data_IF_829807909815
#
_entry.id   IF_829807909815
#
_cell.length_a   1.000
_cell.length_b   1.000
_cell.length_c   1.000
_cell.angle_alpha   90.00
_cell.angle_beta   90.00
_cell.angle_gamma   90.00
#
_symmetry.space_group_name_H-M   'P 1'
#
loop_
_entity.id
_entity.type
_entity.pdbx_description
1 polymer ?
#
# COMPACT_ATOMS: atom_id res chain seq x y z
N UNK A 1 -33.27 -23.56 -30.69
CA UNK A 1 -32.36 -22.43 -29.71
C UNK A 1 -31.93 -23.48 -29.08
N UNK A 2 -30.28 -23.53 -28.84
CA UNK A 2 -29.92 -24.67 -27.78
C UNK A 2 -28.59 -23.09 -27.46
N UNK A 3 -28.78 -22.70 -26.31
CA UNK A 3 -28.45 -21.51 -25.35
C UNK A 3 -26.68 -22.30 -24.89
N UNK A 4 -25.85 -21.76 -25.70
CA UNK A 4 -24.44 -22.40 -25.17
C UNK A 4 -24.21 -21.80 -24.29
N UNK A 5 -24.09 -21.86 -22.86
CA UNK A 5 -23.76 -21.10 -21.96
C UNK A 5 -21.87 -21.26 -21.67
N UNK A 6 -21.54 -19.74 -22.49
CA UNK A 6 -20.03 -19.60 -22.62
C UNK A 6 -19.64 -19.06 -21.34
N UNK A 7 -19.71 -20.17 -20.20
CA UNK A 7 -19.14 -19.60 -19.50
C UNK A 7 -17.66 -19.06 -19.53
N UNK A 8 -17.38 -17.55 -18.78
CA UNK A 8 -15.99 -16.91 -19.23
C UNK A 8 -14.99 -18.17 -18.67
N UNK A 9 -14.13 -18.29 -19.41
CA UNK A 9 -12.92 -19.36 -19.44
C UNK A 9 -11.85 -18.31 -18.54
N UNK A 10 -11.81 -18.39 -17.14
CA UNK A 10 -11.50 -17.48 -15.96
C UNK A 10 -9.66 -17.96 -16.51
N UNK A 11 -8.51 -17.41 -17.01
CA UNK A 11 -7.34 -17.94 -16.75
C UNK A 11 -7.05 -18.26 -15.29
N UNK A 12 -6.16 -19.11 -14.86
CA UNK A 12 -5.69 -19.69 -13.52
C UNK A 12 -4.43 -19.28 -13.91
N UNK A 13 -3.77 -18.90 -12.67
CA UNK A 13 -2.39 -18.28 -12.60
C UNK A 13 -1.96 -18.93 -11.37
N UNK A 14 -0.56 -19.40 -11.53
CA UNK A 14 0.62 -20.55 -10.26
C UNK A 14 1.07 -19.40 -9.81
N UNK A 15 0.86 -18.99 -8.68
CA UNK A 15 1.56 -18.50 -7.75
C UNK A 15 2.60 -19.15 -6.95
N UNK A 16 3.18 -18.84 -5.90
CA UNK A 16 3.87 -19.24 -4.87
C UNK A 16 3.70 -18.51 -3.14
N UNK A 17 3.06 -19.27 -2.23
CA UNK A 17 2.56 -18.75 -1.26
C UNK A 17 3.63 -19.32 -0.12
N UNK A 18 4.89 -18.75 0.61
CA UNK A 18 5.21 -19.10 1.34
C UNK A 18 5.44 -19.79 2.31
N UNK A 19 3.85 -20.24 2.68
CA UNK A 19 3.72 -21.07 3.71
C UNK A 19 2.69 -22.52 3.41
N UNK A 20 2.11 -22.53 2.45
CA UNK A 20 1.43 -23.37 1.25
C UNK A 20 2.37 -24.07 0.31
N UNK A 21 3.40 -23.58 -0.45
CA UNK A 21 3.83 -23.71 -1.73
C UNK A 21 3.32 -23.31 -2.80
N UNK A 22 2.83 -23.98 -3.76
CA UNK A 22 2.51 -23.23 -5.21
C UNK A 22 0.90 -23.12 -5.08
N UNK A 23 0.04 -22.15 -5.17
CA UNK A 23 -1.32 -22.29 -5.50
C UNK A 23 -1.76 -21.61 -6.80
N UNK A 24 -3.03 -21.94 -7.41
CA UNK A 24 -3.83 -21.53 -8.39
C UNK A 24 -4.75 -20.79 -7.66
N UNK A 25 -4.96 -19.71 -8.94
CA UNK A 25 -5.70 -18.84 -8.71
C UNK A 25 -6.39 -18.12 -10.11
N UNK A 26 -7.68 -17.52 -9.99
CA UNK A 26 -7.52 -16.62 -11.28
C UNK A 26 -6.64 -15.44 -11.06
N UNK A 27 -6.42 -14.90 -12.50
CA UNK A 27 -5.67 -14.17 -12.41
C UNK A 27 -6.19 -12.65 -12.17
N UNK A 28 -7.89 -12.61 -12.09
CA UNK A 28 -8.59 -11.20 -11.40
C UNK A 28 -8.11 -11.23 -9.68
N UNK A 29 -7.86 -12.48 -9.04
CA UNK A 29 -7.21 -12.71 -7.70
C UNK A 29 -5.87 -11.45 -7.29
N UNK A 30 -4.95 -11.92 -8.55
CA UNK A 30 -3.71 -11.00 -8.44
C UNK A 30 -4.46 -9.17 -8.93
N UNK A 31 -3.16 -8.39 -7.98
CA UNK A 31 -3.49 -7.16 -8.46
C UNK A 31 -2.13 -6.86 -8.29
N UNK A 32 -1.36 -6.04 -9.04
CA UNK A 32 -0.30 -5.64 -9.57
C UNK A 32 -0.55 -4.14 -8.97
N UNK A 33 0.93 -3.49 -8.74
CA UNK A 33 1.12 -2.43 -8.68
C UNK A 33 2.61 -1.58 -8.56
N UNK A 34 2.63 -0.43 -9.07
CA UNK A 34 3.67 0.53 -9.82
C UNK A 34 3.85 1.83 -8.93
N UNK A 35 5.03 1.69 -8.46
CA UNK A 35 5.43 3.09 -7.80
C UNK A 35 6.31 4.01 -9.50
N UNK A 36 5.00 5.27 -9.23
CA UNK A 36 5.51 6.34 -10.58
C UNK A 36 7.02 6.75 -10.27
N UNK A 37 7.03 6.92 -8.93
CA UNK A 37 8.55 7.85 -8.26
C UNK A 37 10.00 7.40 -8.47
N UNK A 38 9.75 5.92 -8.17
CA UNK A 38 10.73 4.54 -8.18
C UNK A 38 10.83 4.33 -9.59
N UNK A 39 10.00 3.75 -10.06
CA UNK A 39 9.67 2.60 -10.97
C UNK A 39 9.51 1.23 -10.47
N UNK A 40 9.68 1.13 -9.48
CA UNK A 40 9.46 -0.24 -8.16
C UNK A 40 8.16 -0.79 -8.59
N UNK A 41 7.65 -2.02 -8.73
CA UNK A 41 6.94 -3.00 -9.22
C UNK A 41 6.62 -4.20 -8.02
N UNK A 42 4.98 -4.34 -7.90
CA UNK A 42 5.15 -5.69 -7.08
C UNK A 42 3.47 -6.24 -7.35
N UNK A 43 3.42 -7.07 -7.49
CA UNK A 43 2.00 -7.91 -7.27
C UNK A 43 2.05 -8.67 -6.28
N UNK A 44 0.27 -8.81 -5.62
CA UNK A 44 0.10 -9.51 -4.50
C UNK A 44 -1.34 -10.36 -5.00
N UNK A 45 -1.43 -11.14 -3.90
CA UNK A 45 -2.99 -12.06 -4.01
C UNK A 45 -3.03 -12.33 -2.57
N UNK A 46 -3.82 -12.80 -2.11
CA UNK A 46 -4.57 -13.74 -1.38
C UNK A 46 -4.53 -15.19 -1.22
N UNK A 47 -3.80 -15.64 -0.73
CA UNK A 47 -3.41 -17.18 -0.82
C UNK A 47 -4.64 -17.73 -0.35
N UNK A 48 -5.19 -18.74 -1.37
CA UNK A 48 -7.05 -19.36 -1.12
C UNK A 48 -6.50 -20.46 -0.22
N UNK A 49 -5.67 -21.06 0.36
CA UNK A 49 -5.42 -21.97 1.43
C UNK A 49 -5.31 -21.57 2.65
N UNK A 50 -4.44 -20.48 3.05
CA UNK A 50 -4.27 -19.92 4.31
C UNK A 50 -4.68 -18.42 4.50
N UNK A 51 -5.24 -18.00 3.52
CA UNK A 51 -5.70 -16.47 3.56
C UNK A 51 -4.95 -15.60 3.84
N UNK A 52 -3.40 -15.81 4.14
CA UNK A 52 -2.54 -14.77 4.16
C UNK A 52 -1.91 -13.97 2.72
N UNK A 53 -1.91 -12.53 2.76
CA UNK A 53 -1.78 -11.83 1.64
C UNK A 53 0.14 -12.04 1.27
N UNK A 54 0.31 -12.41 0.57
CA UNK A 54 1.25 -12.49 -0.39
C UNK A 54 2.08 -11.33 -1.09
N UNK A 55 3.07 -10.82 -0.91
CA UNK A 55 3.24 -9.64 -1.75
C UNK A 55 4.75 -10.04 -2.27
N UNK A 56 5.49 -9.91 -3.82
CA UNK A 56 6.16 -10.55 -4.37
C UNK A 56 6.91 -8.81 -5.39
N UNK A 57 8.08 -9.07 -4.82
CA UNK A 57 8.23 -8.05 -6.08
C UNK A 57 8.04 -8.27 -7.80
N UNK A 58 7.73 -7.26 -8.88
CA UNK A 58 7.88 -7.69 -10.10
C UNK A 58 8.94 -6.13 -11.13
N UNK A 59 9.50 -6.94 -11.96
CA UNK A 59 9.78 -5.69 -12.61
C UNK A 59 8.89 -5.70 -13.82
N UNK A 60 9.57 -4.34 -14.49
CA UNK A 60 8.12 -3.85 -15.61
C UNK A 60 7.66 -5.24 -16.06
N UNK A 61 8.86 -5.85 -16.48
CA UNK A 61 8.51 -6.68 -18.16
C UNK A 61 7.38 -8.07 -17.28
N UNK A 62 7.64 -8.41 -16.08
CA UNK A 62 6.73 -8.69 -15.36
C UNK A 62 5.36 -8.64 -15.50
N UNK A 63 5.08 -6.88 -15.21
CA UNK A 63 3.91 -6.01 -14.48
C UNK A 63 2.95 -5.86 -16.05
N UNK A 64 3.92 -5.72 -17.30
CA UNK A 64 3.59 -5.81 -18.20
C UNK A 64 2.65 -6.98 -18.58
N UNK A 65 3.39 -8.35 -18.21
CA UNK A 65 2.76 -9.55 -18.44
C UNK A 65 1.46 -9.58 -18.30
N UNK A 66 1.61 -9.46 -16.44
CA UNK A 66 0.12 -9.46 -15.95
C UNK A 66 -1.15 -8.49 -16.33
N UNK A 67 -0.43 -7.71 -16.82
CA UNK A 67 -1.45 -6.64 -17.18
C UNK A 67 -2.20 -6.93 -18.68
N UNK A 68 -1.29 -7.63 -19.71
CA UNK A 68 -1.63 -8.63 -20.32
C UNK A 68 -3.03 -9.28 -20.37
N UNK A 69 -2.16 -9.96 -19.42
CA UNK A 69 -3.48 -11.35 -18.76
C UNK A 69 -4.89 -10.82 -17.96
N UNK A 70 -4.99 -9.68 -18.16
CA UNK A 70 -6.36 -8.87 -17.35
C UNK A 70 -6.26 -8.30 -16.27
N UNK A 71 -5.04 -8.21 -15.40
CA UNK A 71 -5.08 -8.10 -14.10
C UNK A 71 -5.16 -6.67 -14.01
N UNK A 72 -5.36 -6.20 -12.60
CA UNK A 72 -5.80 -4.52 -12.68
C UNK A 72 -3.77 -4.29 -11.98
N UNK A 73 -3.55 -3.23 -12.81
CA UNK A 73 -2.07 -2.41 -12.32
C UNK A 73 -2.98 -0.91 -11.38
N UNK A 74 -2.64 -0.90 -10.22
CA UNK A 74 -2.47 0.37 -9.73
C UNK A 74 -1.54 1.08 -9.64
N UNK A 75 -1.18 2.32 -9.89
CA UNK A 75 -0.02 2.97 -9.86
C UNK A 75 -0.02 4.06 -8.53
N UNK A 76 0.96 4.11 -7.84
CA UNK A 76 1.30 5.53 -6.39
C UNK A 76 2.23 5.70 -6.29
N UNK A 77 2.41 7.00 -5.87
CA UNK A 77 3.75 7.53 -5.83
C UNK A 77 4.13 7.42 -4.21
N UNK A 78 5.70 7.92 -4.32
CA UNK A 78 6.23 8.28 -2.95
C UNK A 78 5.42 9.24 -2.11
N UNK A 79 5.01 9.29 -0.35
CA UNK A 79 4.46 10.34 -0.25
C UNK A 79 4.87 11.78 -0.18
N UNK A 80 4.35 12.70 -0.20
CA UNK A 80 4.77 13.61 -0.19
C UNK A 80 6.15 14.24 1.17
N UNK A 81 5.46 13.51 2.12
CA UNK A 81 6.32 13.77 3.00
C UNK A 81 7.87 13.01 3.59
N UNK A 82 8.03 12.28 2.51
CA UNK A 82 9.32 11.93 1.92
C UNK A 82 10.43 12.92 1.50
N UNK A 83 9.59 13.66 0.86
CA UNK A 83 10.23 14.84 0.00
C UNK A 83 10.35 16.14 1.10
N UNK A 84 9.59 16.05 2.14
CA UNK A 84 9.62 17.63 3.19
C UNK A 84 11.07 18.07 3.75
N UNK A 85 11.23 18.85 3.92
CA UNK A 85 12.12 19.47 4.50
C UNK A 85 12.14 18.93 6.14
N UNK A 86 12.30 18.53 6.78
CA UNK A 86 12.52 18.09 7.89
C UNK A 86 13.36 19.20 9.24
N UNK A 87 12.67 20.07 9.44
CA UNK A 87 13.41 21.10 10.53
C UNK A 87 13.08 20.97 12.23
N UNK A 88 13.83 20.94 12.79
CA UNK A 88 13.97 20.71 14.25
C UNK A 88 14.54 19.52 14.88
N UNK A 89 14.54 19.30 16.26
CA UNK A 89 14.82 17.89 16.53
C UNK A 89 14.27 16.45 16.29
N UNK A 90 15.11 15.12 15.71
CA UNK A 90 13.96 14.19 16.18
C UNK A 90 13.01 13.94 17.04
N UNK A 91 11.79 13.75 16.42
CA UNK A 91 10.84 13.10 17.62
C UNK A 91 11.46 12.44 18.73
N UNK A 92 11.39 12.58 20.35
CA UNK A 92 12.08 11.86 21.27
C UNK A 92 10.55 11.21 21.81
N UNK A 93 10.94 9.77 22.63
CA UNK A 93 9.76 9.32 23.77
C UNK A 93 9.25 10.96 24.80
N UNK A 94 9.94 11.55 25.01
CA UNK A 94 9.79 12.57 26.06
C UNK A 94 8.73 13.67 25.47
N UNK A 95 9.13 14.03 23.50
CA UNK A 95 8.22 15.02 23.01
C UNK A 95 6.56 14.49 22.87
N UNK A 96 6.84 12.67 23.24
CA UNK A 96 4.86 12.27 22.68
C UNK A 96 4.21 12.64 24.13
N UNK A 97 5.15 12.50 25.58
CA UNK A 97 4.59 12.58 26.67
C UNK A 97 4.26 13.71 26.74
N UNK A 98 5.16 14.65 26.43
CA UNK A 98 4.54 16.29 26.72
C UNK A 98 3.41 16.60 25.50
N UNK A 99 3.11 15.99 24.56
CA UNK A 99 1.68 16.41 23.52
C UNK A 99 0.80 15.69 24.27
N UNK A 100 0.94 14.04 24.88
CA UNK A 100 -0.64 13.52 25.49
C UNK A 100 -0.72 14.20 27.09
N UNK A 101 0.28 14.96 27.87
CA UNK A 101 -0.14 15.69 28.72
C UNK A 101 -0.68 17.02 28.52
N UNK A 102 -0.27 17.69 27.30
CA UNK A 102 -1.24 18.84 26.90
C UNK A 102 -2.49 17.98 25.96
N UNK A 103 -2.75 17.26 25.59
CA UNK A 103 -3.69 17.22 24.99
C UNK A 103 -5.01 16.55 26.47
N UNK A 104 -4.84 15.94 27.41
CA UNK A 104 -5.35 16.04 28.73
C UNK A 104 -5.39 16.98 29.58
N UNK A 105 -5.14 18.32 28.79
CA UNK A 105 -6.00 19.52 29.29
C UNK A 105 -7.19 19.65 28.49
N UNK A 106 -8.21 20.48 29.24
CA UNK A 106 -9.41 21.31 28.97
C UNK A 106 -9.39 22.37 27.49
N UNK A 107 -8.03 22.83 27.95
CA UNK A 107 -7.81 24.20 26.55
C UNK A 107 -6.54 23.54 25.86
N UNK A 108 -6.28 22.44 25.64
CA UNK A 108 -5.71 22.08 24.93
C UNK A 108 -5.46 22.75 23.17
N UNK A 109 -6.62 22.94 22.80
CA UNK A 109 -6.32 23.38 21.25
C UNK A 109 -6.30 24.56 21.41
N UNK A 110 -6.13 25.31 22.36
CA UNK A 110 -6.43 27.00 22.01
C UNK A 110 -5.02 27.10 22.54
N UNK A 111 -4.21 25.57 23.35
CA UNK A 111 -2.70 26.46 23.56
C UNK A 111 -1.71 25.77 21.97
N UNK A 112 -2.18 24.69 21.43
CA UNK A 112 -1.53 24.54 20.21
C UNK A 112 -1.88 24.88 18.94
N UNK A 113 -3.00 26.16 19.22
CA UNK A 113 -3.43 27.00 18.19
C UNK A 113 -2.38 28.42 18.48
N UNK A 114 -1.93 28.57 19.56
CA UNK A 114 -0.70 29.31 20.28
C UNK A 114 0.46 29.57 19.66
N UNK A 115 0.77 27.96 19.90
CA UNK A 115 2.08 27.56 19.85
C UNK A 115 2.09 27.64 18.13
N UNK A 116 1.28 27.03 17.24
CA UNK A 116 1.34 27.08 15.63
C UNK A 116 1.58 28.74 15.16
N UNK A 117 1.02 29.42 15.92
CA UNK A 117 1.28 30.98 15.54
C UNK A 117 2.47 31.44 16.02
N UNK A 118 3.13 30.79 16.71
CA UNK A 118 4.45 31.25 17.22
C UNK A 118 5.49 31.19 17.10
N UNK A 119 5.44 30.02 15.56
CA UNK A 119 6.35 29.18 14.79
C UNK A 119 6.34 29.92 13.69
N UNK A 120 7.88 31.05 13.82
CA UNK A 120 8.32 31.68 12.24
C UNK A 120 8.54 30.98 11.06
N UNK A 121 8.20 29.07 11.14
CA UNK A 121 8.89 28.42 9.91
C UNK A 121 7.41 27.84 9.67
N UNK A 122 6.34 28.26 10.12
CA UNK A 122 4.99 28.06 9.98
C UNK A 122 4.09 28.54 9.03
#
# INVERSE_FOLDING_TARGET
MEGKNTEPLVALVRASCPACGDVELPGAALHARMCETTGEGSYSFGCPECGTVVVKPADQRLLDLLVASGIVLTSWSLPGELAEVHEGDPISYDDILVFHDLLATDDWFSIVEDLVKQDPAA
#
